data_IF_604427533423
#
_entry.id   IF_604427533423
#
_cell.length_a   1.000
_cell.length_b   1.000
_cell.length_c   1.000
_cell.angle_alpha   90.00
_cell.angle_beta   90.00
_cell.angle_gamma   90.00
#
_symmetry.space_group_name_H-M   'P 1'
#
loop_
_entity.id
_entity.type
_entity.pdbx_description
1 polymer ?
#
# COMPACT_ATOMS: atom_id res chain seq x y z
N UNK A 1 -5.42 -0.58 22.70
CA UNK A 1 -5.49 -1.28 21.14
C UNK A 1 -3.92 -0.44 20.28
N UNK A 2 -3.16 -1.01 20.78
CA UNK A 2 -1.88 -0.86 20.19
C UNK A 2 -1.44 -0.34 18.77
N UNK A 3 -1.07 1.06 19.06
CA UNK A 3 -0.91 1.91 17.64
C UNK A 3 -0.21 1.58 16.71
N UNK A 4 -0.52 1.01 15.37
CA UNK A 4 -0.02 0.65 14.04
C UNK A 4 1.25 1.54 13.75
N UNK A 5 2.62 1.09 13.70
CA UNK A 5 3.77 1.78 13.46
C UNK A 5 4.30 1.29 11.98
N UNK A 6 3.85 2.55 11.49
CA UNK A 6 4.54 2.61 9.73
C UNK A 6 5.59 2.23 9.65
N UNK A 7 6.72 2.78 10.32
CA UNK A 7 8.25 2.77 10.10
C UNK A 7 8.42 1.32 10.34
N UNK A 8 7.70 0.09 11.15
CA UNK A 8 7.87 -0.86 11.25
C UNK A 8 7.68 -2.42 10.52
N UNK A 9 6.19 -1.67 9.74
CA UNK A 9 5.80 -2.77 8.19
C UNK A 9 4.66 -2.07 7.74
N UNK A 10 3.63 -2.81 6.87
CA UNK A 10 2.91 -2.40 6.51
C UNK A 10 3.22 -1.32 4.79
N UNK A 11 4.12 -1.34 4.37
CA UNK A 11 4.96 -0.88 3.63
C UNK A 11 4.08 -1.39 2.19
N UNK A 12 4.51 -0.84 1.46
CA UNK A 12 3.78 -1.01 -0.41
C UNK A 12 5.31 -1.24 -1.00
N UNK A 13 5.61 -2.56 -1.94
CA UNK A 13 6.74 -2.85 -2.76
C UNK A 13 6.03 -2.71 -4.24
N UNK A 14 6.87 -1.97 -4.80
CA UNK A 14 6.73 -2.28 -6.07
C UNK A 14 8.25 -3.14 -6.09
N UNK A 15 7.88 -4.39 -6.97
CA UNK A 15 9.37 -5.38 -7.31
C UNK A 15 9.89 -4.67 -8.51
N UNK A 16 8.57 -4.34 -9.54
CA UNK A 16 9.73 -3.74 -10.91
C UNK A 16 10.46 -2.70 -10.63
N UNK A 17 10.12 -2.15 -9.98
CA UNK A 17 11.27 -0.32 -9.91
C UNK A 17 12.19 -0.67 -8.53
N UNK A 18 12.08 -2.07 -7.91
CA UNK A 18 12.93 -1.71 -7.22
C UNK A 18 12.57 -0.92 -5.62
N UNK A 19 11.60 -0.36 -5.39
CA UNK A 19 11.09 0.76 -4.48
C UNK A 19 10.15 0.08 -3.03
N UNK A 20 10.43 0.64 -2.24
CA UNK A 20 8.90 0.88 -1.72
C UNK A 20 8.92 2.29 -0.90
N UNK A 21 7.75 2.13 0.21
CA UNK A 21 7.16 3.27 0.41
C UNK A 21 6.44 2.81 1.97
N UNK A 22 6.80 3.64 2.92
CA UNK A 22 6.42 3.83 3.84
C UNK A 22 4.64 4.39 3.73
N UNK A 23 4.08 4.08 4.77
CA UNK A 23 2.20 3.90 4.45
C UNK A 23 1.76 4.53 6.14
N UNK A 24 1.89 5.46 6.10
CA UNK A 24 1.09 6.59 7.52
C UNK A 24 -0.20 6.37 7.78
N UNK A 25 -0.54 6.22 8.77
CA UNK A 25 -1.81 6.32 8.59
C UNK A 25 -2.28 8.19 8.58
N UNK A 26 -3.65 7.78 7.42
CA UNK A 26 -4.06 9.17 6.60
C UNK A 26 -3.22 9.33 5.22
N UNK A 27 -2.51 8.95 5.46
CA UNK A 27 -1.40 8.97 3.57
C UNK A 27 -2.36 8.30 2.69
N UNK A 28 -2.16 8.84 1.61
CA UNK A 28 -3.08 8.36 0.51
C UNK A 28 -1.85 8.64 -1.13
N UNK A 29 -1.67 7.22 -1.58
CA UNK A 29 -0.60 7.05 -2.48
C UNK A 29 -1.27 6.72 -3.97
N UNK A 30 -0.73 6.71 -4.86
CA UNK A 30 -0.86 6.66 -6.48
C UNK A 30 -0.48 5.36 -6.89
N UNK A 31 -0.63 4.17 -7.58
CA UNK A 31 0.24 3.46 -7.90
C UNK A 31 -0.56 2.85 -9.43
N UNK A 32 0.04 2.85 -10.69
CA UNK A 32 -0.27 2.19 -12.04
C UNK A 32 -0.47 0.23 -11.99
N UNK A 33 -1.39 0.12 -10.85
CA UNK A 33 -1.77 -1.18 -10.08
C UNK A 33 -1.86 -2.72 -11.41
N UNK A 34 -2.17 -2.19 -12.74
CA UNK A 34 -2.18 -2.95 -13.89
C UNK A 34 -0.95 -3.13 -14.37
N UNK A 35 0.14 -2.13 -14.13
CA UNK A 35 1.18 -2.64 -14.81
C UNK A 35 2.68 -2.89 -14.32
N UNK A 36 2.58 -2.52 -12.44
CA UNK A 36 3.51 -2.65 -11.76
C UNK A 36 3.65 -3.80 -10.90
N UNK A 37 3.52 -4.83 -10.69
CA UNK A 37 3.74 -5.72 -9.50
C UNK A 37 3.89 -5.45 -8.22
N UNK A 38 2.95 -5.13 -7.17
CA UNK A 38 2.95 -4.92 -5.66
C UNK A 38 2.72 -5.94 -4.88
N UNK A 39 2.85 -5.60 -3.34
CA UNK A 39 2.47 -6.21 -2.47
C UNK A 39 2.48 -4.99 -1.31
N UNK A 40 1.58 -5.77 -0.31
CA UNK A 40 1.98 -5.03 1.21
C UNK A 40 2.60 -6.19 2.18
N UNK A 41 3.94 -5.62 2.95
CA UNK A 41 4.76 -6.04 4.19
C UNK A 41 3.89 -6.59 4.66
N UNK A 42 4.12 -7.51 5.82
CA UNK A 42 2.99 -7.58 7.10
C UNK A 42 3.66 -6.76 8.16
N UNK A 43 2.23 -6.09 8.97
CA UNK A 43 2.47 -5.71 10.26
C UNK A 43 2.73 -6.11 11.29
N UNK A 44 2.93 -6.08 12.66
CA UNK A 44 3.33 -7.03 13.69
C UNK A 44 1.75 -7.73 14.06
N UNK A 45 1.52 -8.52 14.61
CA UNK A 45 1.12 -9.44 15.24
C UNK A 45 -0.30 -8.92 16.05
N UNK A 46 0.51 -8.04 16.69
CA UNK A 46 -0.38 -6.90 17.99
C UNK A 46 -1.08 -5.91 17.15
N UNK A 47 -0.56 -5.93 15.89
CA UNK A 47 -1.29 -4.23 15.10
C UNK A 47 -2.33 -4.71 14.18
N UNK A 48 -3.54 -3.83 14.50
CA UNK A 48 -4.57 -3.96 13.37
C UNK A 48 -4.18 -2.59 12.19
N UNK A 49 -4.36 -3.03 10.73
CA UNK A 49 -4.20 -1.80 9.78
C UNK A 49 -5.57 -1.77 9.09
N UNK A 50 -5.54 -0.63 8.17
CA UNK A 50 -7.23 -0.90 7.55
C UNK A 50 -6.58 0.33 6.09
N UNK A 51 -6.75 -0.06 5.33
CA UNK A 51 -6.92 0.93 3.81
C UNK A 51 -7.77 0.55 3.15
N UNK A 52 -8.23 1.59 2.36
CA UNK A 52 -9.11 1.92 0.51
C UNK A 52 -8.08 1.68 0.33
N UNK A 53 -8.96 0.92 -1.33
CA UNK A 53 -8.15 1.05 -2.72
C UNK A 53 -9.23 1.29 -3.48
N UNK A 54 -9.08 2.63 -3.96
CA UNK A 54 -10.05 3.25 -5.50
C UNK A 54 -9.05 2.30 -6.95
N UNK A 55 -9.84 2.27 -8.02
CA UNK A 55 -9.44 1.94 -8.49
C UNK A 55 -10.18 2.46 -10.06
N UNK A 56 -10.15 2.44 -11.29
CA UNK A 56 -10.81 2.61 -12.18
C UNK A 56 -10.11 1.87 -13.74
N UNK A 57 -11.31 1.09 -14.30
CA UNK A 57 -10.42 0.32 -15.17
C UNK A 57 -10.11 1.46 -16.26
N UNK A 58 -9.07 0.85 -17.16
CA UNK A 58 -8.45 1.81 -18.21
C UNK A 58 -9.31 2.14 -19.43
N UNK A 59 -10.48 1.22 -19.80
CA UNK A 59 -11.38 1.46 -20.67
C UNK A 59 -12.50 2.60 -19.88
N UNK A 60 -12.62 2.63 -18.62
CA UNK A 60 -13.87 3.60 -18.25
C UNK A 60 -14.08 4.70 -18.70
N UNK A 61 -12.97 5.64 -18.99
CA UNK A 61 -13.29 7.11 -19.65
C UNK A 61 -13.13 7.03 -21.84
N UNK A 62 -13.20 5.83 -22.19
CA UNK A 62 -12.93 5.79 -23.72
C UNK A 62 -14.38 5.24 -24.23
#
# INVERSE_FOLDING_TARGET
>A
DIDFDYKLGGYIISWDINCYAEFPSGLTTTLPSAILHHSNTPIASHETWYSVVQYSAGLLFH
#
